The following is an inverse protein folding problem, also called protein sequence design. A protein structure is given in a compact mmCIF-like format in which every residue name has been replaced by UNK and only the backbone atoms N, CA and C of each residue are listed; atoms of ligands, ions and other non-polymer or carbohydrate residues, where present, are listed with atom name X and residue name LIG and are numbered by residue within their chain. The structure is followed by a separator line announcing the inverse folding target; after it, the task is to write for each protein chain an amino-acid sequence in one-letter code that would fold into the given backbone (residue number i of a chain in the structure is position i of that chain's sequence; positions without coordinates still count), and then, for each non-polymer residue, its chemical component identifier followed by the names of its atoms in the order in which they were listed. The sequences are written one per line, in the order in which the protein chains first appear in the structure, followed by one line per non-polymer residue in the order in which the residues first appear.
data_IF_130627136825
#
_entry.id   IF_130627136825
#
_cell.length_a   1.000
_cell.length_b   1.000
_cell.length_c   1.000
_cell.angle_alpha   90.00
_cell.angle_beta   90.00
_cell.angle_gamma   90.00
#
_symmetry.space_group_name_H-M   'P 1'
#
loop_
_entity.id
_entity.type
_entity.pdbx_description
1 polymer ?
#
# COMPACT_ATOMS: atom_id res chain seq x y z
N UNK A 1 10.45 -17.03 12.76
CA UNK A 1 10.33 -15.08 12.55
C UNK A 1 9.63 -14.40 11.93
N UNK A 2 8.92 -13.25 12.60
CA UNK A 2 7.94 -12.64 11.63
C UNK A 2 8.52 -11.94 10.07
N UNK A 3 9.84 -11.44 10.46
CA UNK A 3 10.59 -11.32 9.04
C UNK A 3 11.18 -12.21 7.86
N UNK A 4 11.23 -13.64 8.64
CA UNK A 4 10.90 -14.96 7.23
C UNK A 4 9.59 -14.47 6.92
N UNK A 5 8.61 -14.23 6.88
CA UNK A 5 7.37 -14.30 6.72
C UNK A 5 7.05 -13.44 5.51
N UNK A 6 7.77 -12.57 5.71
CA UNK A 6 7.63 -11.70 4.99
C UNK A 6 9.04 -11.12 4.20
N UNK A 7 10.67 -11.25 4.05
CA UNK A 7 11.65 -11.53 3.45
C UNK A 7 11.33 -12.45 2.14
N UNK A 8 11.51 -13.90 2.67
CA UNK A 8 11.08 -15.06 1.71
C UNK A 8 10.47 -14.38 0.98
N UNK A 9 9.00 -14.41 0.91
CA UNK A 9 7.67 -14.25 -0.19
C UNK A 9 8.28 -13.09 -1.04
N UNK A 10 9.21 -11.85 -0.26
CA UNK A 10 9.56 -10.81 -1.03
C UNK A 10 10.76 -11.27 -2.37
N UNK A 11 11.67 -12.40 -2.12
CA UNK A 11 12.42 -13.13 -3.33
C UNK A 11 12.09 -14.04 -3.77
N UNK A 12 10.63 -14.68 -3.23
CA UNK A 12 9.64 -15.62 -4.03
C UNK A 12 9.22 -14.98 -5.28
N UNK A 13 8.18 -13.89 -4.56
CA UNK A 13 7.72 -13.18 -6.03
C UNK A 13 9.03 -12.22 -6.60
N UNK A 14 10.17 -11.35 -6.28
CA UNK A 14 10.94 -10.80 -7.89
C UNK A 14 11.22 -12.09 -8.16
N UNK A 15 11.81 -13.89 -7.62
CA UNK A 15 12.44 -14.19 -8.63
C UNK A 15 11.62 -15.41 -9.18
N UNK A 16 10.18 -15.67 -9.21
CA UNK A 16 8.95 -16.39 -9.44
C UNK A 16 7.65 -15.86 -10.33
N UNK A 17 7.13 -14.74 -9.67
CA UNK A 17 6.07 -14.18 -9.48
C UNK A 17 5.92 -12.41 -10.50
N UNK A 18 7.30 -12.13 -10.65
CA UNK A 18 7.57 -10.64 -11.45
C UNK A 18 8.19 -10.66 -12.52
N UNK A 19 8.94 -11.93 -12.88
CA UNK A 19 9.36 -11.89 -13.85
C UNK A 19 8.32 -12.17 -15.40
N UNK A 20 7.09 -12.99 -15.39
CA UNK A 20 6.10 -13.63 -15.91
C UNK A 20 5.26 -12.10 -15.81
N UNK A 21 4.77 -11.63 -15.19
CA UNK A 21 4.55 -9.79 -15.19
C UNK A 21 5.12 -8.70 -16.52
N UNK A 22 6.78 -9.40 -16.16
CA UNK A 22 7.68 -8.22 -16.98
C UNK A 22 7.47 -8.69 -18.26
N UNK A 23 7.28 -9.70 -18.54
CA UNK A 23 7.93 -10.53 -19.93
C UNK A 23 6.84 -9.54 -21.00
N UNK A 24 5.12 -10.22 -19.92
CA UNK A 24 4.28 -9.64 -20.96
C UNK A 24 3.69 -8.56 -21.02
N UNK A 25 4.30 -7.29 -19.87
CA UNK A 25 4.82 -6.11 -20.38
C UNK A 25 5.18 -5.33 -21.31
N UNK A 26 6.56 -6.68 -21.62
CA UNK A 26 7.85 -6.00 -21.92
C UNK A 26 8.20 -7.18 -23.37
N UNK A 27 7.09 -7.78 -24.18
CA UNK A 27 6.85 -9.28 -24.83
C UNK A 27 7.84 -9.25 -26.44
N UNK A 28 7.92 -7.62 -26.65
CA UNK A 28 8.56 -7.37 -28.34
C UNK A 28 10.11 -7.55 -27.59
N UNK A 29 10.59 -7.24 -26.30
CA UNK A 29 12.09 -7.21 -26.06
C UNK A 29 12.62 -8.62 -25.99
N UNK A 30 12.13 -9.56 -25.95
CA UNK A 30 12.73 -10.95 -25.61
C UNK A 30 11.52 -11.92 -27.01
N UNK A 31 12.98 -12.74 -27.67
CA UNK A 31 12.79 -14.01 -28.42
C UNK A 31 12.00 -15.22 -27.98
N UNK A 32 11.68 -15.20 -26.39
CA UNK A 32 10.83 -16.09 -25.83
C UNK A 32 10.90 -15.83 -24.53
N UNK A 33 9.63 -16.28 -23.93
CA UNK A 33 9.16 -16.57 -22.21
C UNK A 33 10.55 -17.59 -21.53
N UNK A 34 11.34 -18.24 -22.05
CA UNK A 34 12.46 -18.89 -21.37
C UNK A 34 13.58 -17.81 -21.45
N UNK A 35 14.20 -17.17 -22.63
CA UNK A 35 14.82 -16.73 -22.38
C UNK A 35 14.98 -15.01 -21.67
N UNK A 36 13.47 -14.62 -21.76
CA UNK A 36 13.33 -13.30 -20.86
C UNK A 36 13.32 -14.14 -19.27
N UNK A 37 12.55 -15.32 -18.91
CA UNK A 37 12.37 -15.28 -17.83
C UNK A 37 14.21 -15.68 -16.78
N UNK A 38 14.92 -16.51 -17.31
CA UNK A 38 16.19 -16.59 -17.59
C UNK A 38 16.94 -15.33 -16.83
N UNK A 39 16.92 -14.38 -17.65
CA UNK A 39 17.58 -12.49 -17.42
C UNK A 39 16.58 -12.45 -16.13
N UNK A 40 15.35 -12.39 -16.29
CA UNK A 40 14.61 -11.49 -15.31
C UNK A 40 14.47 -12.24 -13.54
N UNK A 41 14.64 -13.16 -13.47
CA UNK A 41 14.58 -13.52 -12.28
C UNK A 41 16.11 -13.98 -11.80
N UNK A 42 16.82 -13.08 -12.18
CA UNK A 42 18.46 -12.43 -11.65
C UNK A 42 18.48 -10.92 -11.59
N UNK A 43 17.04 -10.28 -12.06
CA UNK A 43 17.18 -8.74 -11.86
C UNK A 43 16.72 -8.06 -10.78
N UNK A 44 16.22 -9.06 -9.84
CA UNK A 44 15.50 -8.97 -8.61
C UNK A 44 14.75 -7.65 -8.19
N UNK A 45 14.15 -7.38 -9.17
CA UNK A 45 12.93 -6.59 -9.07
C UNK A 45 12.07 -6.75 -8.52
N UNK A 46 11.46 -5.90 -7.67
CA UNK A 46 10.61 -5.85 -6.83
C UNK A 46 8.84 -5.18 -7.74
N UNK A 47 9.19 -4.69 -8.96
CA UNK A 47 7.90 -4.33 -9.54
C UNK A 47 6.93 -4.05 -8.57
N UNK A 48 5.50 -4.98 -8.87
CA UNK A 48 3.72 -4.42 -7.93
C UNK A 48 4.19 -4.63 -6.15
N UNK A 49 5.53 -5.65 -5.59
CA UNK A 49 5.99 -5.88 -4.92
C UNK A 49 6.47 -5.36 -3.65
N UNK A 50 6.84 -3.96 -4.59
CA UNK A 50 7.74 -2.18 -3.77
C UNK A 50 6.45 -2.21 -2.93
N UNK A 51 5.67 -2.37 -2.45
CA UNK A 51 5.15 -2.21 -0.75
C UNK A 51 5.37 -3.32 0.41
N UNK A 52 5.67 -4.74 -0.14
CA UNK A 52 6.48 -5.42 0.39
C UNK A 52 8.23 -5.14 0.76
N UNK A 53 9.03 -4.62 0.12
CA UNK A 53 10.11 -4.30 -0.19
C UNK A 53 10.27 -2.83 1.38
N UNK A 54 9.46 -2.15 1.60
CA UNK A 54 8.82 -0.92 2.50
C UNK A 54 8.58 -1.61 3.94
N UNK A 55 7.87 -2.60 3.90
CA UNK A 55 7.22 -3.48 5.11
C UNK A 55 7.90 -4.03 5.69
N UNK A 56 9.41 -4.42 5.07
CA UNK A 56 10.08 -4.97 5.80
C UNK A 56 11.23 -3.80 6.43
N UNK A 57 11.74 -3.07 5.56
CA UNK A 57 12.35 -2.23 6.32
C UNK A 57 11.47 -1.55 7.42
N UNK A 58 10.23 -0.69 7.37
CA UNK A 58 9.36 -0.05 8.37
C UNK A 58 9.68 -1.02 9.47
N UNK A 59 9.27 -2.86 9.16
CA UNK A 59 9.36 -3.30 10.07
C UNK A 59 10.50 -3.52 11.62
N UNK A 60 11.46 -3.40 10.88
CA UNK A 60 13.16 -3.36 11.46
C UNK A 60 13.04 -1.66 12.03
N UNK A 61 12.49 -1.03 10.99
CA UNK A 61 12.51 0.41 12.17
C UNK A 61 11.57 0.66 13.08
N UNK A 62 10.39 -0.16 12.67
CA UNK A 62 9.53 -0.19 14.41
C UNK A 62 9.80 -0.85 15.63
N UNK A 63 11.20 -1.33 15.39
CA UNK A 63 11.65 -2.06 16.90
C UNK A 63 12.34 -0.79 17.43
N UNK A 64 13.15 0.44 17.22
CA UNK A 64 13.29 1.20 17.40
C UNK A 64 12.47 2.47 17.92
N UNK A 65 11.71 2.66 17.24
CA UNK A 65 10.07 3.41 17.48
C UNK A 65 9.27 2.69 18.43
N UNK A 66 9.10 1.61 18.59
CA UNK A 66 8.52 1.10 19.52
C UNK A 66 9.11 1.47 21.04
N UNK A 67 10.30 1.01 21.25
CA UNK A 67 11.30 1.36 22.27
C UNK A 67 11.23 3.07 22.93
N UNK A 68 11.25 3.87 21.46
CA UNK A 68 11.28 5.16 21.65
C UNK A 68 9.64 5.33 22.39
N UNK A 69 8.71 4.89 21.76
CA UNK A 69 7.17 5.06 22.43
C UNK A 69 6.98 4.51 23.88
N UNK A 70 8.10 3.81 24.93
CA UNK A 70 8.34 3.35 25.79
C UNK A 70 9.46 4.09 27.09
N UNK A 71 10.01 5.47 26.24
CA UNK A 71 10.79 6.28 26.88
C UNK A 71 9.65 7.59 26.47
N UNK A 72 10.29 8.62 28.19
CA UNK A 72 10.05 9.54 28.61
C UNK A 72 9.48 10.33 26.80
N UNK A 73 9.98 10.49 26.14
CA UNK A 73 9.84 10.92 24.65
C UNK A 73 8.79 10.86 24.23
N UNK A 74 8.87 9.64 24.04
CA UNK A 74 7.66 8.73 23.49
C UNK A 74 6.31 8.68 24.14
N UNK A 75 6.40 8.57 25.22
CA UNK A 75 5.20 9.07 26.04
C UNK A 75 4.69 10.92 26.16
N UNK A 76 5.69 11.33 26.28
CA UNK A 76 5.48 12.93 25.54
C UNK A 76 4.27 12.94 23.74
N UNK A 77 5.07 12.46 23.53
CA UNK A 77 4.71 12.57 22.02
C UNK A 77 3.13 11.08 21.81
N UNK A 78 2.92 10.68 22.89
CA UNK A 78 1.66 9.94 22.61
C UNK A 78 0.55 10.63 23.70
N UNK A 79 0.82 11.36 24.56
CA UNK A 79 0.14 12.45 25.29
C UNK A 79 -0.69 13.52 24.51
N UNK A 80 0.47 14.33 23.56
CA UNK A 80 0.34 15.10 22.71
C UNK A 80 -0.52 14.85 21.66
N UNK A 81 -0.70 13.77 20.96
CA UNK A 81 -1.37 13.43 19.65
C UNK A 81 -2.90 13.06 20.53
N UNK A 82 -2.80 12.30 22.03
CA UNK A 82 -4.16 12.23 22.26
C UNK A 82 -4.50 13.59 22.78
N UNK A 83 -4.08 14.46 23.22
CA UNK A 83 -4.54 15.92 23.20
C UNK A 83 -4.99 16.61 21.89
N UNK A 84 -4.42 16.23 20.75
CA UNK A 84 -4.82 16.94 19.65
C UNK A 84 -5.95 16.32 19.24
N UNK A 85 -6.00 14.81 19.39
CA UNK A 85 -7.00 13.99 18.64
C UNK A 85 -8.89 14.47 19.61
N UNK A 86 -8.27 15.37 20.88
CA UNK A 86 -9.90 15.39 20.68
C UNK A 86 -10.28 17.11 20.82
N UNK A 87 -9.30 17.43 20.01
CA UNK A 87 -9.98 18.72 18.91
C UNK A 87 -10.70 18.19 17.29
N UNK A 88 -11.78 18.78 17.01
CA UNK A 88 -12.18 18.46 15.96
C UNK A 88 -11.47 18.66 14.47
N UNK A 89 -10.66 18.80 14.45
CA UNK A 89 -9.07 19.02 13.23
C UNK A 89 -8.28 18.75 13.83
N UNK A 90 -8.04 18.32 14.74
CA UNK A 90 -6.42 17.96 15.34
C UNK A 90 -5.82 16.97 14.27
N UNK A 91 -6.26 15.59 14.72
CA UNK A 91 -5.84 14.44 13.92
C UNK A 91 -5.62 14.89 12.29
N UNK A 92 -6.81 15.33 11.55
CA UNK A 92 -6.40 16.26 10.05
C UNK A 92 -5.23 16.95 9.99
N UNK A 93 -5.07 17.82 10.86
CA UNK A 93 -3.98 19.06 11.00
C UNK A 93 -2.41 18.27 11.07
N UNK A 94 -2.60 17.21 11.37
CA UNK A 94 -1.36 16.40 10.92
C UNK A 94 -1.15 16.00 9.46
N UNK A 95 -1.70 16.21 8.92
CA UNK A 95 -1.55 16.54 7.70
C UNK A 95 -0.61 17.79 7.03
N UNK A 96 -0.42 18.92 8.04
CA UNK A 96 0.41 20.00 7.50
C UNK A 96 1.95 19.57 7.22
N UNK A 97 1.91 18.45 9.17
CA UNK A 97 3.63 18.25 8.96
C UNK A 97 4.14 17.12 7.79
N UNK A 98 2.97 16.46 7.16
CA UNK A 98 3.20 15.37 5.89
C UNK A 98 3.55 16.13 4.83
N UNK A 99 2.87 17.47 4.90
CA UNK A 99 2.99 18.21 3.85
C UNK A 99 4.43 19.00 3.72
N UNK A 100 4.85 19.43 4.77
CA UNK A 100 5.91 20.07 4.79
C UNK A 100 7.45 19.03 4.51
N UNK A 101 7.01 17.86 5.19
CA UNK A 101 8.02 16.53 4.96
C UNK A 101 8.22 16.16 3.21
N UNK A 102 6.89 16.54 3.13
CA UNK A 102 6.67 15.82 1.69
C UNK A 102 7.24 16.12 0.54
N UNK A 103 7.08 17.86 0.46
CA UNK A 103 7.44 18.92 -0.52
C UNK A 103 8.73 19.23 -0.23
N UNK A 104 9.52 19.24 0.79
CA UNK A 104 10.89 19.22 1.10
C UNK A 104 11.26 18.29 0.48
N UNK A 105 11.28 16.97 1.35
CA UNK A 105 11.95 16.11 0.82
C UNK A 105 11.60 15.56 -1.09
N UNK A 106 11.20 15.92 -2.01
CA UNK A 106 10.93 16.39 -2.96
C UNK A 106 11.43 17.27 -3.38
N UNK A 107 11.73 17.86 -3.06
CA UNK A 107 12.52 19.28 -3.67
C UNK A 107 13.96 19.04 -3.38
N UNK A 108 14.65 18.59 -2.67
CA UNK A 108 15.98 18.26 -2.17
C UNK A 108 16.00 17.03 -3.61
N UNK A 109 15.78 15.39 -2.93
CA UNK A 109 15.83 14.71 -3.36
C UNK A 109 14.60 14.19 -4.65
N UNK A 110 14.40 15.17 -5.57
CA UNK A 110 13.83 14.39 -6.75
C UNK A 110 13.41 13.19 -7.49
N UNK A 111 13.19 12.28 -7.01
CA UNK A 111 12.52 11.02 -7.14
C UNK A 111 11.49 10.20 -7.67
N UNK A 112 11.25 9.64 -9.11
CA UNK A 112 9.42 9.23 -9.03
C UNK A 112 10.12 7.64 -9.26
N UNK A 113 10.75 7.21 -8.61
CA UNK A 113 11.23 5.53 -8.22
C UNK A 113 10.17 4.96 -7.26
N UNK A 114 9.70 3.95 -7.37
CA UNK A 114 9.00 3.10 -6.32
C UNK A 114 9.76 2.05 -5.32
N UNK A 115 10.90 2.10 -5.20
CA UNK A 115 11.97 1.96 -4.43
C UNK A 115 12.33 2.08 -3.20
N UNK A 116 12.72 1.84 -1.98
CA UNK A 116 12.95 2.29 -0.94
C UNK A 116 13.74 3.30 -0.68
N UNK A 117 14.46 3.41 -1.75
CA UNK A 117 15.85 4.60 -2.02
C UNK A 117 14.97 6.15 -2.21
N UNK A 118 13.72 5.79 -2.53
CA UNK A 118 12.96 7.53 -2.89
C UNK A 118 12.98 7.57 -1.12
N UNK A 119 13.40 8.62 -0.90
CA UNK A 119 13.57 9.17 0.25
C UNK A 119 12.09 9.74 1.01
N UNK A 120 11.41 10.82 -0.30
CA UNK A 120 10.62 11.56 -0.09
C UNK A 120 9.42 10.13 0.24
N UNK A 121 9.39 9.35 -0.92
CA UNK A 121 8.17 8.12 -0.61
C UNK A 121 8.17 7.72 0.70
N UNK A 122 9.47 7.18 1.05
CA UNK A 122 10.10 6.29 2.35
C UNK A 122 9.63 6.39 2.95
N UNK A 123 9.79 7.83 3.51
CA UNK A 123 9.27 9.06 4.60
C UNK A 123 7.57 9.31 4.51
N UNK A 124 6.94 9.77 3.09
CA UNK A 124 6.06 9.67 3.25
C UNK A 124 5.23 8.63 3.95
N UNK A 125 5.34 7.03 3.46
CA UNK A 125 4.80 6.05 3.96
C UNK A 125 4.84 5.74 5.65
N UNK A 126 6.31 5.94 5.88
CA UNK A 126 7.00 5.80 7.11
C UNK A 126 5.62 6.99 8.23
N UNK A 127 5.41 8.12 7.68
CA UNK A 127 4.47 8.18 8.48
C UNK A 127 3.24 8.17 8.70
N UNK A 128 3.13 7.30 8.23
CA UNK A 128 1.19 6.45 8.13
C UNK A 128 2.04 5.34 8.98
N UNK A 129 3.05 4.79 8.79
CA UNK A 129 2.90 3.43 9.56
C UNK A 129 3.01 4.12 10.75
N UNK A 130 4.23 4.78 11.51
CA UNK A 130 4.13 5.22 12.35
C UNK A 130 2.97 5.67 13.35
N UNK A 131 2.55 6.97 12.11
CA UNK A 131 1.55 7.62 12.81
C UNK A 131 0.35 6.24 13.43
N UNK A 132 0.16 4.96 12.40
CA UNK A 132 -1.04 3.73 13.12
C UNK A 132 -0.63 3.48 14.03
N UNK A 133 0.68 2.75 14.09
CA UNK A 133 1.46 2.73 15.47
C UNK A 133 0.98 3.19 17.14
N UNK A 134 1.29 4.77 16.68
CA UNK A 134 0.82 5.24 17.98
C UNK A 134 -0.59 5.39 18.28
N UNK A 135 -1.78 5.60 17.41
CA UNK A 135 -2.98 5.33 17.00
C UNK A 135 -3.12 3.89 17.77
N UNK A 136 -3.01 3.06 17.24
CA UNK A 136 -3.37 1.39 17.98
C UNK A 136 -3.05 1.48 19.38
N UNK A 137 -2.05 2.35 19.80
CA UNK A 137 -2.22 2.02 21.46
C UNK A 137 -2.48 3.07 22.21
N UNK A 138 -3.58 3.62 21.83
CA UNK A 138 -4.69 4.71 22.80
C UNK A 138 -5.65 4.47 22.02
N UNK A 139 -6.34 4.21 22.94
CA UNK A 139 -8.25 3.78 23.31
C UNK A 139 -8.73 5.16 23.01
N UNK A 140 -8.50 6.69 23.26
CA UNK A 140 -8.64 7.90 23.39
C UNK A 140 -8.60 8.77 21.85
N UNK A 141 -7.48 7.95 21.00
CA UNK A 141 -7.45 8.34 19.66
C UNK A 141 -8.24 7.69 19.02
N UNK A 142 -8.85 6.37 19.11
CA UNK A 142 -9.69 5.56 18.55
C UNK A 142 -11.29 6.48 18.70
N UNK A 143 -11.35 6.33 19.86
CA UNK A 143 -12.54 7.09 20.36
C UNK A 143 -13.01 8.34 19.75
N UNK A 144 -12.01 9.23 19.73
CA UNK A 144 -12.00 10.43 18.91
C UNK A 144 -11.90 10.38 16.89
N UNK A 145 -11.27 9.43 16.30
CA UNK A 145 -11.48 9.23 15.22
C UNK A 145 -13.04 8.89 14.60
N UNK A 146 -13.51 7.94 15.66
CA UNK A 146 -14.68 7.44 15.44
C UNK A 146 -16.38 8.77 15.67
N UNK A 147 -15.55 9.60 16.69
CA UNK A 147 -16.38 10.50 16.96
C UNK A 147 -16.04 11.81 16.03
N UNK A 148 -15.19 11.83 14.96
CA UNK A 148 -14.64 13.16 14.24
C UNK A 148 -15.03 12.86 12.84
N UNK A 149 -15.86 11.44 12.68
CA UNK A 149 -15.38 10.51 11.17
C UNK A 149 -16.21 11.62 10.46
N UNK A 150 -17.50 12.28 10.35
CA UNK A 150 -18.17 13.15 9.46
C UNK A 150 -17.00 14.45 9.35
N UNK A 151 -16.36 14.77 10.54
CA UNK A 151 -15.37 15.80 10.16
C UNK A 151 -14.11 15.45 9.33
N UNK A 152 -13.81 14.15 9.27
CA UNK A 152 -12.96 13.55 8.50
C UNK A 152 -13.46 13.49 7.18
N UNK A 153 -14.22 13.14 6.64
CA UNK A 153 -15.38 13.19 6.03
C UNK A 153 -15.59 14.50 4.97
N UNK A 154 -15.67 15.29 5.75
CA UNK A 154 -15.85 16.22 4.92
C UNK A 154 -14.67 17.03 4.40
N UNK A 155 -13.54 16.67 5.25
CA UNK A 155 -12.27 17.00 4.94
C UNK A 155 -11.67 16.01 3.49
N UNK A 156 -12.22 14.85 3.59
CA UNK A 156 -11.95 13.88 2.70
C UNK A 156 -12.12 14.75 1.24
N UNK A 157 -14.05 14.86 1.03
CA UNK A 157 -14.68 15.82 0.08
C UNK A 157 -13.77 16.92 -0.03
N UNK A 158 -13.61 17.49 0.39
CA UNK A 158 -13.00 19.22 0.03
C UNK A 158 -11.39 19.00 -0.41
N UNK A 159 -10.60 17.99 0.11
CA UNK A 159 -9.73 17.46 -0.37
C UNK A 159 -9.67 16.41 -1.78
N UNK A 160 -10.53 15.74 -1.67
CA UNK A 160 -10.88 15.28 -3.48
C UNK A 160 -11.25 16.58 -4.49
N UNK A 161 -11.80 17.39 -4.12
CA UNK A 161 -12.55 18.64 -4.76
C UNK A 161 -11.19 19.17 -5.44
N UNK A 162 -10.07 19.29 -4.42
CA UNK A 162 -9.09 20.35 -4.56
C UNK A 162 -8.21 19.11 -5.57
N UNK A 163 -7.97 17.77 -4.95
CA UNK A 163 -7.25 16.75 -6.35
C UNK A 163 -7.85 16.43 -7.88
N UNK A 164 -8.78 16.65 -7.57
CA UNK A 164 -9.80 16.02 -8.96
C UNK A 164 -9.91 17.53 -9.66
N UNK A 165 -10.00 18.80 -9.17
CA UNK A 165 -10.02 19.93 -9.39
C UNK A 165 -9.08 20.73 -10.23
N UNK A 166 -7.56 20.23 -10.18
CA UNK A 166 -5.95 19.79 -10.32
C UNK A 166 -5.86 19.02 -11.09
N UNK A 167 -6.56 17.61 -10.87
CA UNK A 167 -5.99 16.64 -12.02
C UNK A 167 -6.71 17.39 -13.52
N UNK A 168 -7.89 17.73 -13.68
CA UNK A 168 -8.71 18.37 -14.73
C UNK A 168 -8.81 19.51 -14.99
N UNK A 169 -7.70 20.28 -14.38
CA UNK A 169 -7.41 21.85 -14.80
C UNK A 169 -7.07 22.04 -16.16
N UNK A 170 -7.13 22.76 -16.81
CA UNK A 170 -6.28 22.88 -17.99
C UNK A 170 -4.94 23.17 -17.86
N UNK A 171 -4.97 22.84 -19.18
CA UNK A 171 -3.25 23.03 -18.91
C UNK A 171 -2.17 24.35 -18.48
N UNK A 172 -1.50 24.16 -17.19
CA UNK A 172 -1.03 25.31 -16.37
C UNK A 172 0.54 25.73 -16.95
N UNK A 173 0.82 24.86 -17.75
CA UNK A 173 2.35 25.11 -18.14
C UNK A 173 2.72 26.65 -18.47
N UNK A 174 1.39 27.62 -19.21
CA UNK A 174 2.18 29.00 -19.56
C UNK A 174 2.13 29.79 -17.99
N UNK A 175 1.58 29.45 -17.04
CA UNK A 175 1.54 30.57 -15.96
C UNK A 175 2.13 29.57 -14.43
N UNK A 176 2.72 28.37 -14.91
CA UNK A 176 3.27 27.81 -13.48
C UNK A 176 4.40 26.96 -14.15
N UNK A 177 5.47 26.97 -13.54
CA UNK A 177 6.65 26.06 -13.68
C UNK A 177 6.63 24.44 -13.39
N UNK A 178 7.26 23.72 -13.93
CA UNK A 178 6.79 21.95 -13.93
C UNK A 178 7.16 21.58 -12.85
N UNK A 179 8.13 21.97 -12.02
CA UNK A 179 8.29 22.06 -10.39
C UNK A 179 7.47 22.57 -9.47
N UNK A 180 6.54 24.05 -9.99
CA UNK A 180 5.34 24.60 -8.89
C UNK A 180 4.20 23.41 -9.17
N UNK A 181 4.10 22.61 -10.63
CA UNK A 181 2.57 21.55 -10.49
C UNK A 181 3.12 20.50 -10.39
N UNK A 182 4.25 19.84 -10.09
CA UNK A 182 4.36 18.74 -9.29
C UNK A 182 4.40 18.88 -7.78
N UNK A 183 4.82 20.21 -7.47
CA UNK A 183 4.49 20.64 -5.88
C UNK A 183 3.47 20.51 -4.97
N UNK A 184 2.17 21.06 -6.10
CA UNK A 184 0.68 21.17 -5.89
C UNK A 184 0.17 19.61 -6.09
N UNK A 185 0.56 19.18 -6.97
CA UNK A 185 0.47 17.49 -7.38
C UNK A 185 0.95 16.52 -5.85
N UNK A 186 1.51 16.64 -5.57
CA UNK A 186 2.29 16.24 -3.98
C UNK A 186 1.49 16.41 -2.73
N UNK A 187 1.11 18.03 -2.98
CA UNK A 187 0.21 18.87 -1.89
C UNK A 187 -1.15 17.94 -1.67
N UNK A 188 -1.69 17.77 -3.04
CA UNK A 188 -3.04 17.06 -3.18
C UNK A 188 -3.08 15.86 -3.14
N UNK A 189 -2.59 15.53 -3.41
CA UNK A 189 -2.29 13.70 -2.92
C UNK A 189 -1.66 13.78 -1.42
N UNK A 190 -0.86 14.37 -1.19
CA UNK A 190 -0.91 14.07 0.31
C UNK A 190 -2.03 14.34 1.60
N UNK A 191 -2.98 15.47 0.80
CA UNK A 191 -3.98 15.95 1.38
C UNK A 191 -5.29 14.71 1.31
N UNK A 192 -5.18 14.24 -0.19
CA UNK A 192 -6.30 13.19 -0.08
C UNK A 192 -6.04 11.96 0.86
N UNK A 193 -5.18 11.44 0.60
CA UNK A 193 -4.08 10.28 1.53
C UNK A 193 -4.44 9.98 2.73
N UNK A 194 -4.16 11.28 3.28
CA UNK A 194 -4.37 11.26 5.02
C UNK A 194 -5.73 11.67 5.11
N UNK A 195 -6.41 12.54 4.78
CA UNK A 195 -8.13 12.52 5.02
C UNK A 195 -8.41 10.90 4.53
N UNK A 196 -8.22 10.89 3.69
CA UNK A 196 -8.92 9.33 3.50
C UNK A 196 -8.71 7.87 4.61
N UNK A 197 -7.33 8.14 5.33
CA UNK A 197 -6.79 7.41 6.04
C UNK A 197 -7.91 7.74 7.14
N UNK A 198 -7.90 8.95 7.69
CA UNK A 198 -8.44 9.09 9.39
C UNK A 198 -10.09 9.01 8.65
N UNK A 199 -10.78 9.32 7.57
CA UNK A 199 -12.15 8.93 7.19
C UNK A 199 -12.38 7.36 7.60
N UNK A 200 -11.59 6.74 6.53
CA UNK A 200 -12.21 5.05 6.10
C UNK A 200 -11.37 4.54 7.51
N UNK A 201 -10.67 4.98 8.63
CA UNK A 201 -10.22 4.09 10.12
C UNK A 201 -11.47 5.22 10.81
N UNK A 202 -12.26 5.85 10.50
CA UNK A 202 -13.00 6.34 12.09
C UNK A 202 -14.51 5.86 11.92
N UNK A 203 -14.96 5.83 9.93
CA UNK A 203 -16.09 4.85 9.78
C UNK A 203 -15.82 3.52 9.84
N UNK A 204 -15.08 2.99 9.97
CA UNK A 204 -14.50 1.18 10.41
C UNK A 204 -14.72 1.20 12.06
N UNK A 205 -14.31 2.03 12.79
CA UNK A 205 -14.19 1.94 14.14
C UNK A 205 -15.65 2.20 14.65
N UNK A 206 -16.45 2.99 14.01
CA UNK A 206 -17.69 3.33 14.83
C UNK A 206 -18.64 2.21 13.91
N UNK A 207 -19.04 1.49 13.00
CA UNK A 207 -19.59 0.79 12.08
C UNK A 207 -19.20 -0.96 12.21
N UNK A 208 -17.87 -1.12 12.13
CA UNK A 208 -17.46 -2.32 12.23
C UNK A 208 -17.33 -2.68 13.65
N UNK A 209 -18.29 -3.90 14.20
CA UNK A 209 -18.03 -4.29 15.60
C UNK A 209 -18.30 -5.51 15.70
N UNK A 210 -18.36 -6.30 14.74
CA UNK A 210 -18.52 -7.27 14.34
C UNK A 210 -16.99 -8.04 13.74
N UNK A 211 -16.11 -9.51 14.16
CA UNK A 211 -15.71 -9.94 12.89
C UNK A 211 -16.18 -11.66 12.64
N UNK A 212 -16.69 -11.67 11.17
CA UNK A 212 -17.00 -12.59 10.72
C UNK A 212 -16.26 -13.94 10.78
N UNK A 213 -16.58 -15.12 10.76
CA UNK A 213 -15.57 -16.40 11.12
C UNK A 213 -14.79 -17.06 9.62
N UNK A 214 -15.44 -16.56 8.09
CA UNK A 214 -14.85 -15.97 6.81
C UNK A 214 -13.44 -15.15 7.15
N UNK A 215 -13.59 -13.80 7.72
CA UNK A 215 -12.27 -13.28 7.53
C UNK A 215 -11.01 -13.68 8.34
N UNK A 216 -11.24 -15.14 9.29
CA UNK A 216 -9.94 -15.56 9.57
C UNK A 216 -9.18 -15.94 8.64
N UNK A 217 -10.30 -16.84 7.30
CA UNK A 217 -9.75 -17.49 6.16
C UNK A 217 -9.39 -16.69 5.46
N UNK A 218 -9.65 -15.50 5.04
CA UNK A 218 -9.19 -14.41 3.97
C UNK A 218 -8.06 -14.31 4.55
N UNK A 219 -8.22 -13.22 5.85
CA UNK A 219 -6.89 -13.02 6.61
C UNK A 219 -5.56 -14.02 6.28
N UNK A 220 -5.51 -15.24 6.06
CA UNK A 220 -4.58 -16.23 6.05
C UNK A 220 -3.75 -15.97 4.42
N UNK A 221 -5.14 -15.56 3.63
CA UNK A 221 -4.89 -15.92 2.09
C UNK A 221 -4.30 -14.47 1.83
N UNK A 222 -4.57 -13.32 2.29
CA UNK A 222 -4.89 -12.28 1.23
C UNK A 222 -3.25 -11.81 1.17
N UNK A 223 -2.11 -12.28 2.31
CA UNK A 223 -0.86 -12.24 1.45
C UNK A 223 -0.62 -12.60 0.08
N UNK A 224 -0.78 -13.94 0.19
CA UNK A 224 -0.25 -14.45 -1.04
C UNK A 224 -1.15 -14.19 -2.38
N UNK A 225 -2.45 -13.62 -2.31
CA UNK A 225 -3.35 -12.87 -3.20
C UNK A 225 -2.55 -11.63 -3.68
N UNK A 226 -2.02 -11.12 -2.28
CA UNK A 226 -1.57 -9.69 -3.02
C UNK A 226 -0.03 -9.66 -3.43
N UNK A 227 0.58 -11.02 -3.56
CA UNK A 227 2.19 -11.48 -3.84
C UNK A 227 1.37 -11.47 -5.60
N UNK A 228 0.30 -12.13 -5.68
CA UNK A 228 0.03 -13.13 -6.87
C UNK A 228 -0.44 -12.27 -8.29
N UNK A 229 -1.48 -11.26 -7.69
CA UNK A 229 -2.68 -10.42 -8.35
C UNK A 229 -2.28 -9.67 -9.59
N UNK A 230 -1.29 -8.69 -9.46
CA UNK A 230 -0.82 -8.02 -10.16
C UNK A 230 -0.58 -8.84 -11.48
N UNK A 231 0.58 -10.28 -11.50
CA UNK A 231 1.08 -10.75 -12.05
C UNK A 231 0.02 -11.21 -13.09
N UNK A 232 -1.08 -11.77 -12.36
CA UNK A 232 -2.09 -12.57 -12.84
C UNK A 232 -3.03 -11.78 -13.82
N UNK A 233 -3.41 -10.46 -13.44
CA UNK A 233 -4.07 -9.46 -14.11
C UNK A 233 -3.17 -8.78 -15.90
N UNK A 234 -2.33 -8.82 -15.57
CA UNK A 234 -1.15 -8.29 -16.70
C UNK A 234 -1.39 -9.56 -17.56
N UNK A 235 -1.31 -10.67 -17.16
CA UNK A 235 -0.81 -11.60 -18.24
C UNK A 235 -2.81 -11.89 -18.57
N UNK A 236 -3.90 -11.98 -17.94
CA UNK A 236 -4.71 -11.71 -18.65
C UNK A 236 -5.05 -10.62 -19.58
N UNK A 237 -4.86 -9.45 -18.81
CA UNK A 237 -5.37 -8.18 -19.44
C UNK A 237 -4.37 -8.05 -20.72
N UNK A 238 -3.27 -8.44 -21.16
CA UNK A 238 -2.53 -8.75 -22.32
C UNK A 238 -3.80 -9.42 -23.23
N UNK A 239 -4.26 -10.55 -23.31
CA UNK A 239 -5.28 -11.36 -23.71
C UNK A 239 -6.43 -10.21 -24.01
N UNK A 240 -7.22 -10.00 -22.82
CA UNK A 240 -8.89 -9.19 -22.54
C UNK A 240 -8.65 -7.61 -23.42
N UNK A 241 -7.53 -7.38 -23.75
CA UNK A 241 -7.31 -5.83 -23.98
C UNK A 241 -7.77 -5.82 -25.97
N UNK A 242 -7.12 -7.07 -26.16
CA UNK A 242 -7.48 -7.28 -27.94
C UNK A 242 -8.82 -7.85 -28.45
N UNK A 243 -9.86 -7.60 -27.37
CA UNK A 243 -11.14 -8.03 -27.45
C UNK A 243 -12.02 -7.27 -28.32
N UNK A 244 -13.15 -7.44 -29.58
CA UNK A 244 -13.67 -6.55 -29.62
C UNK A 244 -14.54 -6.53 -28.87
N UNK A 245 -14.60 -5.79 -27.60
CA UNK A 245 -15.69 -5.50 -26.55
C UNK A 245 -15.40 -4.32 -26.00
N UNK A 246 -16.35 -3.57 -25.23
CA UNK A 246 -16.56 -2.54 -24.68
C UNK A 246 -15.61 -2.70 -23.64
N UNK A 247 -14.84 -1.21 -22.89
CA UNK A 247 -14.07 -0.97 -21.90
C UNK A 247 -14.72 -1.91 -20.48
N UNK A 248 -16.17 -1.49 -20.49
CA UNK A 248 -16.75 -2.40 -19.38
C UNK A 248 -16.34 -3.37 -19.41
N UNK A 249 -16.84 -4.28 -20.76
CA UNK A 249 -16.67 -5.96 -20.53
C UNK A 249 -15.21 -6.14 -20.48
N UNK A 250 -14.23 -5.54 -21.17
CA UNK A 250 -12.98 -6.00 -20.94
C UNK A 250 -12.50 -5.44 -19.31
N UNK A 251 -12.65 -4.65 -18.53
CA UNK A 251 -12.38 -4.26 -17.60
C UNK A 251 -13.44 -5.31 -16.01
N UNK A 252 -14.43 -5.69 -16.43
CA UNK A 252 -15.08 -6.99 -15.65
C UNK A 252 -14.68 -8.04 -15.79
N UNK A 253 -14.17 -8.57 -17.06
CA UNK A 253 -13.78 -9.72 -17.16
C UNK A 253 -12.11 -10.11 -16.48
N UNK A 254 -11.36 -8.69 -16.32
CA UNK A 254 -9.85 -9.02 -16.06
C UNK A 254 -10.12 -8.82 -15.00
N UNK A 255 -11.05 -8.04 -13.83
CA UNK A 255 -11.59 -8.28 -12.55
C UNK A 255 -12.14 -9.38 -11.99
N UNK A 256 -13.19 -10.40 -12.69
CA UNK A 256 -13.66 -11.37 -12.10
C UNK A 256 -12.43 -12.29 -12.55
N UNK A 257 -11.99 -12.55 -13.87
CA UNK A 257 -11.35 -13.95 -14.06
C UNK A 257 -10.12 -13.55 -13.74
N UNK A 258 -9.14 -12.63 -12.93
CA UNK A 258 -7.94 -12.50 -12.11
C UNK A 258 -8.46 -13.03 -10.43
N UNK A 259 -9.76 -12.28 -9.55
CA UNK A 259 -9.92 -12.52 -8.71
C UNK A 259 -10.23 -14.29 -8.67
N UNK A 260 -10.49 -15.15 -9.58
CA UNK A 260 -10.83 -16.29 -9.49
C UNK A 260 -9.90 -17.06 -9.77
N UNK A 261 -8.67 -16.60 -10.89
CA UNK A 261 -7.79 -17.78 -10.84
C UNK A 261 -6.97 -17.33 -9.41
N UNK A 262 -6.37 -15.98 -8.78
CA UNK A 262 -5.96 -15.83 -7.71
C UNK A 262 -6.99 -16.49 -6.53
N UNK A 263 -7.82 -16.77 -6.24
CA UNK A 263 -8.24 -16.99 -5.31
C UNK A 263 -8.19 -18.39 -5.27
N UNK A 264 -8.15 -19.22 -6.67
CA UNK A 264 -7.75 -20.93 -6.84
C UNK A 264 -6.38 -20.87 -6.61
N UNK A 265 -5.44 -20.58 -6.79
CA UNK A 265 -4.25 -20.27 -6.89
C UNK A 265 -4.16 -20.65 -5.12
N UNK A 266 -4.50 -19.24 -4.74
CA UNK A 266 -4.38 -19.15 -3.08
C UNK A 266 -4.98 -20.54 -2.64
N UNK A 267 -6.20 -20.70 -2.81
CA UNK A 267 -6.45 -21.82 -1.84
C UNK A 267 -6.41 -23.27 -2.12
N UNK A 268 -6.23 -23.57 -3.66
CA UNK A 268 -5.66 -25.11 -3.76
C UNK A 268 -3.92 -25.55 -4.43
N UNK A 269 -3.35 -24.28 -4.45
CA UNK A 269 -2.27 -24.26 -4.89
C UNK A 269 -1.49 -24.04 -3.79
N UNK A 270 -1.96 -22.91 -3.17
CA UNK A 270 -0.65 -22.36 -1.72
C UNK A 270 -1.15 -22.79 -0.93
N UNK A 271 -1.88 -22.67 0.31
CA UNK A 271 -2.18 -23.27 1.44
C UNK A 271 -2.57 -24.38 1.70
N UNK A 272 -2.58 -25.73 1.09
CA UNK A 272 -2.76 -26.95 1.21
C UNK A 272 -1.06 -27.77 1.64
N UNK A 273 -0.27 -26.54 0.59
CA UNK A 273 1.24 -27.77 0.70
C UNK A 273 2.37 -26.94 1.61
N UNK A 274 3.08 -27.75 2.35
CA UNK A 274 3.62 -26.83 3.41
C UNK A 274 4.90 -26.01 3.20
N UNK A 275 5.21 -26.37 2.03
CA UNK A 275 6.24 -25.32 0.64
C UNK A 275 5.96 -24.22 0.73
N UNK A 276 4.89 -24.32 -0.35
CA UNK A 276 3.88 -23.13 -0.59
C UNK A 276 3.87 -21.82 0.37
N UNK A 277 2.87 -22.49 1.66
CA UNK A 277 2.50 -22.06 2.35
C UNK A 277 3.72 -21.34 3.07
N UNK A 278 5.07 -21.98 3.26
CA UNK A 278 6.14 -21.20 3.82
C UNK A 278 6.82 -19.88 2.50
N UNK A 279 6.97 -20.38 1.41
CA UNK A 279 7.07 -19.26 0.31
C UNK A 279 6.36 -18.35 -0.11
N UNK A 280 4.77 -18.27 0.55
CA UNK A 280 3.71 -16.87 0.18
C UNK A 280 3.76 -16.50 1.89
N UNK A 281 4.44 -16.84 3.03
CA UNK A 281 4.40 -16.21 4.42
C UNK A 281 3.58 -16.81 4.91
N UNK A 282 2.78 -18.09 4.84
CA UNK A 282 1.63 -18.64 5.72
C UNK A 282 2.66 -19.04 6.67
N UNK A 283 1.85 -19.44 7.96
CA UNK A 283 1.68 -19.81 9.27
C UNK A 283 2.26 -21.29 8.53
N UNK A 284 3.27 -21.86 8.78
CA UNK A 284 3.59 -23.67 7.97
C UNK A 284 2.41 -24.69 9.30
N UNK A 285 1.56 -25.27 8.77
CA UNK A 285 0.91 -26.61 9.51
C UNK A 285 1.90 -27.10 10.43
N UNK A 286 1.74 -27.63 11.86
CA UNK A 286 2.31 -28.34 12.41
C UNK A 286 2.55 -30.18 12.01
N UNK A 287 3.28 -30.49 11.36
CA UNK A 287 3.61 -32.16 10.97
C UNK A 287 2.72 -32.56 11.72
N UNK A 288 1.92 -33.09 10.96
CA UNK A 288 1.22 -34.40 11.75
C UNK A 288 1.89 -35.07 11.66
N UNK A 289 1.99 -35.62 13.10
CA UNK A 289 2.66 -36.88 14.05
C UNK A 289 2.07 -38.11 13.17
#
# INVERSE_FOLDING_TARGET
SKFHRLFIPLLVGMIIIVPPQHYYENITEYDSFASAYGQLMLSFDSNHLWFIEFLVIFMLLAVPFRNLLTRQTGIKLQQWLERISQHRFGLLSLVLALIVLRGALKYVAPSDSHHIENVSLSVFYLFFFFAGMCFVKSELIWRALAEHRYINLTGLIVCSLFFYGYYYSPDLSPYLSLTTRWQIWWLVCTLVSWSGLLTMAGFAIAHIKKTPTWLHQTNELIYPFYILHQTVIVILAFYIVQWQASIAVKSVSVLMSAFVVCALLCYYVIRPFKLTRYLFGLKVLPASK
#
